data_IF_788514930288
#
_entry.id   IF_788514930288
#
_cell.length_a   1.000
_cell.length_b   1.000
_cell.length_c   1.000
_cell.angle_alpha   90.00
_cell.angle_beta   90.00
_cell.angle_gamma   90.00
#
_symmetry.space_group_name_H-M   'P 1'
#
loop_
_entity.id
_entity.type
_entity.pdbx_description
1 polymer ?
#
# COMPACT_ATOMS: atom_id res chain seq x y z
N UNK A 1 -15.52 -1.70 20.50
CA UNK A 1 -15.46 -1.26 19.18
C UNK A 1 -14.24 -1.51 18.44
N UNK A 2 -14.05 -2.10 17.00
CA UNK A 2 -12.74 -2.04 16.63
C UNK A 2 -11.68 -1.10 16.94
N UNK A 3 -10.15 -1.10 17.25
CA UNK A 3 -9.19 0.31 16.82
C UNK A 3 -8.62 -0.17 15.50
N UNK A 4 -7.83 0.78 15.04
CA UNK A 4 -6.90 0.79 13.75
C UNK A 4 -5.97 0.20 14.40
N UNK A 5 -5.25 -0.60 13.94
CA UNK A 5 -4.17 -0.68 14.72
C UNK A 5 -3.03 -0.79 14.11
N UNK A 6 -2.86 -0.84 12.44
CA UNK A 6 -2.74 -0.02 11.33
C UNK A 6 -2.58 0.46 10.01
N UNK A 7 -2.45 1.13 9.36
CA UNK A 7 -2.52 1.43 8.00
C UNK A 7 -1.42 1.91 7.27
N UNK A 8 -1.65 0.88 5.84
CA UNK A 8 -0.78 0.74 4.85
C UNK A 8 -1.32 1.77 3.79
N UNK A 9 -0.51 3.15 3.11
CA UNK A 9 -0.92 3.37 1.84
C UNK A 9 0.72 3.48 1.40
N UNK A 10 0.15 2.35 -0.46
CA UNK A 10 1.13 2.26 -1.08
C UNK A 10 0.33 2.71 -2.97
N UNK A 11 1.62 3.45 -3.06
CA UNK A 11 1.47 4.04 -4.49
C UNK A 11 0.49 5.08 -4.53
N UNK A 12 0.19 6.04 -3.77
CA UNK A 12 -0.67 6.94 -3.63
C UNK A 12 0.27 8.03 -3.89
N UNK A 13 -0.61 8.70 -5.51
CA UNK A 13 0.07 10.33 -5.38
C UNK A 13 -0.89 12.00 -5.09
N UNK A 14 -0.48 12.27 -4.74
CA UNK A 14 -1.49 13.74 -4.56
C UNK A 14 -0.50 15.00 -5.14
N UNK A 15 -1.51 15.97 -4.48
CA UNK A 15 -0.81 17.49 -5.13
C UNK A 15 -0.32 17.45 -6.23
N UNK A 16 -1.05 17.19 -7.40
CA UNK A 16 -1.22 17.31 -8.89
C UNK A 16 0.03 16.07 -9.17
N UNK A 17 -0.05 15.39 -8.58
CA UNK A 17 1.48 13.70 -8.59
C UNK A 17 2.26 14.27 -8.51
N UNK A 18 3.15 15.30 -7.35
CA UNK A 18 4.44 15.88 -7.07
C UNK A 18 4.63 15.28 -5.99
N UNK A 19 3.54 14.86 -5.13
CA UNK A 19 3.96 14.38 -3.99
C UNK A 19 3.54 12.53 -3.87
N UNK A 20 3.84 11.71 -2.73
CA UNK A 20 3.11 10.40 -3.08
C UNK A 20 3.55 9.80 -1.81
N UNK A 21 2.61 8.90 -0.94
CA UNK A 21 2.73 7.98 -0.27
C UNK A 21 3.21 6.63 -1.43
N UNK A 22 4.93 6.65 -1.27
CA UNK A 22 5.45 5.35 -2.30
C UNK A 22 5.02 3.67 -1.39
N UNK A 23 5.02 3.63 -0.08
CA UNK A 23 4.98 2.72 0.82
C UNK A 23 5.19 2.83 1.88
N UNK A 24 4.12 3.24 2.58
CA UNK A 24 3.94 4.20 4.00
C UNK A 24 3.05 3.03 4.92
N UNK A 25 3.87 2.87 5.90
CA UNK A 25 2.81 2.59 7.11
C UNK A 25 2.74 3.20 7.86
N UNK A 26 1.07 3.54 8.98
CA UNK A 26 1.51 4.77 10.28
C UNK A 26 0.66 3.68 11.50
N UNK A 27 1.79 3.55 12.75
CA UNK A 27 1.58 2.22 13.41
C UNK A 27 0.56 2.87 14.60
N UNK A 28 -0.20 2.52 15.14
CA UNK A 28 -1.01 3.04 16.38
C UNK A 28 -1.36 2.34 17.67
N UNK A 29 0.00 1.54 17.58
CA UNK A 29 -0.35 0.37 18.71
C UNK A 29 1.23 0.36 19.88
N UNK A 30 1.32 0.07 20.82
CA UNK A 30 2.10 -0.31 21.50
C UNK A 30 2.40 -2.10 21.77
N UNK A 31 3.68 -2.15 21.89
CA UNK A 31 3.24 -4.30 21.48
C UNK A 31 2.67 -5.08 21.64
N UNK A 32 1.26 -4.96 22.35
CA UNK A 32 0.48 -5.41 22.54
C UNK A 32 -1.22 -5.08 22.02
N UNK A 33 -1.56 -3.84 22.27
CA UNK A 33 -2.71 -3.39 21.66
C UNK A 33 -2.89 -2.40 21.29
N UNK A 34 -3.98 -1.71 20.38
CA UNK A 34 -3.83 -0.53 19.61
C UNK A 34 -3.81 0.98 20.50
N UNK A 35 -3.39 1.60 20.52
CA UNK A 35 -3.33 2.97 21.47
C UNK A 35 -4.25 4.00 20.25
N UNK A 36 -4.16 5.06 21.09
CA UNK A 36 -5.07 6.22 20.56
C UNK A 36 -3.54 7.18 20.33
N UNK A 37 -3.20 7.36 18.46
CA UNK A 37 -2.50 8.04 17.90
C UNK A 37 -2.14 9.45 17.63
N UNK A 38 -1.55 10.22 17.75
CA UNK A 38 -1.82 11.73 16.86
C UNK A 38 -0.73 11.80 16.08
N UNK A 39 -0.98 12.07 14.75
CA UNK A 39 -0.18 12.58 13.80
C UNK A 39 -0.21 13.90 13.42
N UNK A 40 1.44 14.11 13.17
CA UNK A 40 1.90 15.21 13.18
C UNK A 40 2.85 15.43 11.79
N UNK A 41 2.16 16.26 11.23
CA UNK A 41 2.63 16.46 9.64
C UNK A 41 2.40 18.23 9.17
N UNK A 42 3.68 18.17 8.93
CA UNK A 42 3.51 20.00 8.28
C UNK A 42 2.61 20.39 7.21
N UNK A 43 2.48 21.68 7.17
CA UNK A 43 1.40 21.64 6.28
C UNK A 43 1.97 21.06 5.05
N UNK A 44 1.00 20.87 4.25
CA UNK A 44 0.88 20.25 2.96
C UNK A 44 1.53 19.20 2.80
N UNK A 45 2.00 18.41 3.93
CA UNK A 45 2.55 17.24 4.22
C UNK A 45 1.24 15.97 3.77
N UNK A 46 0.10 16.52 3.62
CA UNK A 46 -0.96 15.02 2.97
C UNK A 46 -1.96 14.78 4.56
N UNK A 47 -2.03 15.15 5.41
CA UNK A 47 -2.67 15.36 6.33
C UNK A 47 -4.19 14.92 5.64
N UNK A 48 -5.22 15.67 4.89
CA UNK A 48 -6.37 15.59 4.34
C UNK A 48 -6.53 14.56 3.59
N UNK A 49 -5.02 14.36 2.85
CA UNK A 49 -4.74 13.21 1.65
C UNK A 49 -5.00 11.79 2.78
N UNK A 50 -4.26 11.70 3.57
CA UNK A 50 -4.55 10.59 4.39
C UNK A 50 -5.89 9.93 5.44
N UNK A 51 -6.31 11.19 5.55
CA UNK A 51 -7.39 10.71 6.30
C UNK A 51 -9.04 10.47 4.69
N UNK A 52 -8.28 11.67 3.33
CA UNK A 52 -9.31 11.32 2.85
C UNK A 52 -9.24 9.49 2.15
N UNK A 53 -8.09 8.97 1.93
CA UNK A 53 -7.84 7.53 1.72
C UNK A 53 -8.60 6.45 2.63
N UNK A 54 -8.36 6.79 3.78
CA UNK A 54 -8.96 6.31 5.30
C UNK A 54 -10.67 6.43 4.75
N UNK A 55 -11.14 7.15 4.72
CA UNK A 55 -12.70 7.44 3.79
C UNK A 55 -12.81 6.64 3.33
N UNK A 56 -12.33 6.66 2.25
CA UNK A 56 -12.41 5.60 0.84
C UNK A 56 -12.79 4.70 1.28
N UNK A 57 -11.68 4.04 1.31
CA UNK A 57 -11.91 2.45 2.39
C UNK A 57 -13.42 1.73 2.89
N UNK A 58 -13.35 3.16 4.08
CA UNK A 58 -14.54 3.27 4.99
C UNK A 58 -16.31 3.15 4.03
N UNK A 59 -16.03 4.16 3.59
CA UNK A 59 -17.31 4.64 2.68
C UNK A 59 -16.77 5.57 1.23
N UNK A 60 -16.74 4.02 0.47
CA UNK A 60 -16.52 4.41 -1.09
C UNK A 60 -16.64 5.81 -1.55
N UNK A 61 -16.52 6.57 -2.31
CA UNK A 61 -16.96 7.51 -2.80
C UNK A 61 -16.98 8.80 -2.69
N UNK A 62 -17.35 9.19 -1.21
CA UNK A 62 -16.90 9.90 -0.05
C UNK A 62 -16.41 11.04 -0.92
N UNK A 63 -16.98 12.27 -1.08
CA UNK A 63 -16.73 13.48 -1.48
C UNK A 63 -16.18 14.37 -0.02
N UNK A 64 -14.94 15.17 0.14
CA UNK A 64 -14.43 15.53 1.03
C UNK A 64 -13.71 16.80 0.91
N UNK A 65 -13.26 17.92 2.01
CA UNK A 65 -12.94 18.86 2.55
C UNK A 65 -14.40 19.95 2.29
N UNK A 66 -14.14 21.25 1.79
CA UNK A 66 -14.74 22.42 2.24
C UNK A 66 -15.99 22.23 0.84
N UNK A 67 -17.23 22.46 1.44
CA UNK A 67 -18.39 22.33 0.28
C UNK A 67 -18.60 20.72 -0.20
N UNK A 68 -17.46 20.11 0.10
CA UNK A 68 -17.73 18.39 -0.58
C UNK A 68 -16.78 18.09 -2.22
N UNK A 69 -15.95 19.47 -2.06
CA UNK A 69 -15.50 19.90 -3.59
C UNK A 69 -14.32 18.65 -3.86
N UNK A 70 -13.67 17.95 -2.75
CA UNK A 70 -12.73 16.97 -3.17
C UNK A 70 -12.97 15.62 -3.52
N UNK A 71 -12.88 15.03 -4.34
CA UNK A 71 -13.21 13.68 -4.66
C UNK A 71 -12.10 12.86 -5.05
N UNK A 72 -11.80 11.36 -4.66
CA UNK A 72 -10.58 10.84 -5.14
C UNK A 72 -10.32 10.62 -6.45
N UNK A 73 -11.40 10.59 -7.25
CA UNK A 73 -10.68 11.02 -9.05
C UNK A 73 -9.57 12.00 -9.17
N UNK A 74 -9.67 13.13 -8.58
CA UNK A 74 -8.23 14.02 -8.42
C UNK A 74 -7.61 13.69 -8.12
N UNK A 75 -7.43 12.10 -7.45
CA UNK A 75 -5.87 11.86 -7.36
C UNK A 75 -5.03 11.07 -8.39
N UNK A 76 -5.71 11.17 -9.75
CA UNK A 76 -5.42 10.66 -10.92
C UNK A 76 -5.41 12.20 -11.56
N UNK A 77 -5.38 13.35 -11.26
CA UNK A 77 -4.97 14.57 -12.15
C UNK A 77 -3.49 14.33 -11.87
N UNK A 78 -2.69 15.69 -12.72
CA UNK A 78 -1.44 16.02 -12.91
C UNK A 78 -1.61 17.34 -12.70
N UNK A 79 -0.89 18.19 -12.47
CA UNK A 79 -1.14 19.52 -12.01
C UNK A 79 -1.71 20.44 -13.27
N UNK A 80 -1.69 19.53 -14.67
CA UNK A 80 -1.76 19.60 -15.67
C UNK A 80 -2.87 20.04 -16.00
N UNK A 81 -3.90 19.34 -14.84
CA UNK A 81 -5.63 18.78 -14.94
C UNK A 81 -5.21 17.55 -16.05
N UNK A 82 -4.45 16.82 -16.72
CA UNK A 82 -4.44 15.66 -17.53
C UNK A 82 -4.50 14.04 -16.55
N UNK A 83 -5.76 13.26 -16.80
CA UNK A 83 -5.73 12.10 -16.31
C UNK A 83 -4.42 11.47 -16.53
N UNK A 84 -4.34 10.91 -15.47
CA UNK A 84 -3.34 9.58 -15.30
C UNK A 84 -3.68 8.16 -14.88
N UNK A 85 -3.63 7.56 -15.44
CA UNK A 85 -4.33 6.38 -15.03
C UNK A 85 -2.81 5.64 -14.49
N UNK A 86 -3.04 5.29 -13.07
CA UNK A 86 -2.10 4.73 -12.25
C UNK A 86 -2.95 3.76 -11.33
N UNK A 87 -3.02 2.78 -10.20
CA UNK A 87 -3.46 2.10 -9.19
C UNK A 87 -2.77 1.95 -8.41
N UNK A 88 -3.61 2.74 -7.02
CA UNK A 88 -2.81 2.70 -5.42
C UNK A 88 -3.69 1.80 -4.46
N UNK A 89 -2.81 1.35 -3.69
CA UNK A 89 -3.52 0.45 -2.59
C UNK A 89 -3.41 1.54 -0.82
N UNK A 90 -5.01 1.05 0.11
CA UNK A 90 -5.18 1.46 1.42
C UNK A 90 -5.65 0.41 1.75
N UNK A 91 -4.72 -0.12 3.19
CA UNK A 91 -4.96 -1.32 3.75
C UNK A 91 -5.08 -0.61 5.28
N UNK A 92 -6.19 -1.23 5.95
CA UNK A 92 -6.54 -1.11 7.59
C UNK A 92 -6.78 -1.97 8.33
N UNK A 93 -5.56 -2.35 9.11
CA UNK A 93 -5.37 -3.17 9.78
C UNK A 93 -6.67 -2.81 11.49
N UNK A 94 -7.62 -3.98 11.75
CA UNK A 94 -8.41 -3.79 12.86
C UNK A 94 -8.04 -4.44 13.76
N UNK A 95 -7.73 -4.25 15.06
CA UNK A 95 -7.95 -5.28 16.35
C UNK A 95 -9.32 -4.84 16.83
N UNK A 96 -9.81 -6.22 17.04
CA UNK A 96 -11.73 -6.45 17.09
C UNK A 96 -11.45 -6.95 18.54
N UNK A 97 -12.84 -6.31 19.48
CA UNK A 97 -13.24 -6.45 20.61
C UNK A 97 -13.02 -7.52 20.69
N UNK A 98 -12.71 -8.57 21.79
CA UNK A 98 -12.81 -9.68 22.02
C UNK A 98 -11.42 -10.17 22.91
N UNK A 99 -11.67 -11.31 23.74
CA UNK A 99 -10.43 -11.83 24.28
C UNK A 99 -9.58 -12.05 23.59
N UNK A 100 -9.78 -12.50 22.46
CA UNK A 100 -8.93 -13.55 21.37
C UNK A 100 -7.70 -13.00 20.50
N UNK A 101 -7.88 -11.72 20.54
CA UNK A 101 -6.80 -10.83 20.16
C UNK A 101 -6.83 -11.12 18.69
N UNK A 102 -8.63 -11.28 18.28
CA UNK A 102 -8.74 -11.01 16.01
C UNK A 102 -7.70 -10.05 16.13
N UNK A 103 -7.85 -9.90 14.52
CA UNK A 103 -7.62 -9.28 14.02
C UNK A 103 -8.68 -9.06 11.93
N UNK A 104 -8.72 -7.78 11.92
CA UNK A 104 -9.64 -7.71 10.31
C UNK A 104 -8.89 -6.99 10.05
N UNK A 105 -8.21 -7.26 8.38
CA UNK A 105 -7.42 -7.04 7.45
C UNK A 105 -8.95 -5.88 6.24
N UNK A 106 -8.98 -4.86 6.06
CA UNK A 106 -9.73 -4.43 5.19
C UNK A 106 -8.83 -3.38 4.34
N UNK A 107 -9.09 -3.19 3.64
CA UNK A 107 -8.81 -2.65 1.98
C UNK A 107 -9.19 -2.14 0.71
N UNK A 108 -9.09 -1.44 -0.22
CA UNK A 108 -9.13 -0.92 -1.67
C UNK A 108 -7.84 -0.89 -1.90
N UNK A 109 -8.12 -1.41 -3.66
CA UNK A 109 -7.52 -1.06 -4.43
C UNK A 109 -8.13 -0.23 -5.18
N UNK A 110 -7.60 1.01 -5.61
CA UNK A 110 -8.20 2.21 -6.25
C UNK A 110 -7.41 2.16 -7.75
N UNK A 111 -8.40 2.52 -8.50
CA UNK A 111 -7.83 2.96 -10.26
C UNK A 111 -8.87 3.74 -10.47
N UNK A 112 -8.89 3.86 -11.76
CA UNK A 112 -9.49 4.66 -12.51
C UNK A 112 -9.34 4.70 -14.21
N UNK A 113 -10.26 4.48 -14.66
CA UNK A 113 -10.49 4.64 -16.39
C UNK A 113 -11.53 5.75 -16.53
N UNK A 114 -10.71 6.12 -17.84
CA UNK A 114 -11.18 6.88 -18.61
C UNK A 114 -11.56 7.02 -19.96
N UNK A 115 -13.32 7.06 -19.97
CA UNK A 115 -14.21 6.78 -20.97
C UNK A 115 -14.89 8.06 -22.01
N UNK A 116 -13.79 7.59 -23.20
CA UNK A 116 -14.10 8.65 -24.11
C UNK A 116 -15.52 8.55 -24.91
N UNK A 117 -16.61 9.46 -24.68
CA UNK A 117 -17.94 8.93 -24.43
C UNK A 117 -17.92 9.52 -26.34
N UNK A 118 -18.12 8.00 -27.41
CA UNK A 118 -18.31 8.77 -28.47
C UNK A 118 -19.78 9.15 -28.68
N UNK A 119 -20.71 9.74 -28.74
CA UNK A 119 -21.47 10.17 -29.46
C UNK A 119 -22.03 10.06 -30.47
N UNK A 120 -22.97 8.77 -30.25
CA UNK A 120 -23.66 8.02 -31.29
C UNK A 120 -23.98 9.02 -32.33
N UNK A 121 -24.50 9.55 -33.60
CA UNK A 121 -24.29 10.63 -34.05
C UNK A 121 -26.00 10.46 -34.60
N UNK A 122 -26.53 11.73 -34.06
CA UNK A 122 -27.69 12.31 -34.03
C UNK A 122 -28.05 13.28 -33.77
N UNK A 123 -27.82 14.56 -35.09
CA UNK A 123 -29.17 15.70 -34.41
C UNK A 123 -29.06 16.21 -33.01
N UNK A 124 -28.07 17.44 -33.03
CA UNK A 124 -28.89 18.60 -32.78
C UNK A 124 -27.09 19.83 -32.26
N UNK A 125 -26.66 20.49 -33.06
CA UNK A 125 -25.82 21.90 -32.74
C UNK A 125 -26.65 22.51 -31.43
N UNK A 126 -25.60 22.42 -30.55
CA UNK A 126 -25.57 22.74 -29.54
C UNK A 126 -24.34 22.78 -28.22
N UNK A 127 -22.89 22.85 -28.85
CA UNK A 127 -22.10 23.09 -27.67
C UNK A 127 -22.29 22.01 -26.10
N UNK A 128 -21.60 20.97 -26.54
CA UNK A 128 -21.77 19.70 -25.62
C UNK A 128 -20.01 19.36 -25.46
N UNK A 129 -19.68 20.00 -25.02
CA UNK A 129 -17.86 20.02 -24.67
C UNK A 129 -17.95 18.71 -24.20
N UNK A 130 -17.18 17.89 -24.98
CA UNK A 130 -16.80 16.39 -24.71
C UNK A 130 -15.91 16.33 -23.04
N UNK A 131 -16.93 15.99 -22.67
CA UNK A 131 -16.84 15.69 -21.49
C UNK A 131 -16.34 14.04 -20.94
N UNK A 132 -15.23 14.06 -21.18
CA UNK A 132 -14.63 13.05 -20.93
C UNK A 132 -15.15 12.65 -19.68
N UNK A 133 -15.81 11.01 -19.26
CA UNK A 133 -16.21 10.56 -17.49
C UNK A 133 -15.29 9.58 -17.45
N UNK A 134 -14.37 10.36 -16.22
CA UNK A 134 -13.75 8.99 -15.38
C UNK A 134 -14.41 8.45 -14.62
N UNK A 135 -14.24 7.19 -15.01
CA UNK A 135 -14.85 6.04 -14.23
C UNK A 135 -13.81 5.03 -13.06
N UNK A 136 -14.17 5.89 -11.57
CA UNK A 136 -13.44 4.94 -10.40
C UNK A 136 -13.94 3.70 -10.52
N UNK A 137 -12.76 2.79 -10.09
CA UNK A 137 -13.01 1.60 -10.26
C UNK A 137 -12.29 1.31 -8.66
N UNK A 138 -12.87 0.49 -8.29
CA UNK A 138 -12.52 0.00 -6.38
C UNK A 138 -12.87 -1.44 -5.81
N UNK A 139 -11.62 -2.36 -5.98
CA UNK A 139 -11.82 -3.60 -5.86
C UNK A 139 -11.66 -3.29 -4.17
N UNK A 140 -12.61 -4.34 -3.91
CA UNK A 140 -12.39 -3.90 -2.14
C UNK A 140 -12.08 -5.42 -1.65
N UNK A 141 -11.20 -6.09 -0.14
CA UNK A 141 -10.80 -7.32 0.14
C UNK A 141 -10.89 -7.01 1.44
N UNK A 142 -11.09 -8.25 2.22
CA UNK A 142 -11.25 -8.10 3.53
C UNK A 142 -10.79 -9.57 3.94
N UNK A 143 -9.87 -9.70 4.66
CA UNK A 143 -9.40 -10.93 5.97
C UNK A 143 -9.72 -10.97 7.29
N UNK A 144 -10.19 -12.25 8.37
CA UNK A 144 -9.96 -12.20 9.55
C UNK A 144 -8.88 -12.93 10.13
N UNK A 145 -8.23 -12.56 11.04
CA UNK A 145 -6.95 -13.30 11.49
C UNK A 145 -7.49 -13.80 13.23
N UNK A 146 -7.07 -14.57 13.56
CA UNK A 146 -7.34 -15.49 14.78
C UNK A 146 -6.53 -14.60 16.06
N UNK A 147 -4.94 -14.81 15.32
CA UNK A 147 -4.07 -13.73 15.65
C UNK A 147 -3.41 -12.48 15.31
N UNK A 148 -2.65 -11.41 16.21
CA UNK A 148 -1.74 -10.66 15.57
C UNK A 148 -0.56 -10.78 14.46
N UNK A 149 -0.14 -11.76 15.02
CA UNK A 149 1.60 -12.64 14.73
C UNK A 149 1.16 -13.04 12.69
N UNK A 150 -0.29 -13.39 12.78
CA UNK A 150 -0.61 -13.98 11.30
C UNK A 150 -0.82 -12.49 10.34
N UNK A 151 -0.93 -11.66 11.12
CA UNK A 151 -0.83 -10.53 9.80
C UNK A 151 0.47 -9.50 9.70
N UNK A 152 0.49 -9.93 8.59
CA UNK A 152 1.83 -9.54 7.49
C UNK A 152 1.53 -8.50 6.73
N UNK A 153 0.97 -7.11 6.92
CA UNK A 153 0.96 -6.27 6.10
C UNK A 153 1.83 -5.68 5.47
N UNK A 154 3.21 -6.22 5.72
CA UNK A 154 4.42 -5.28 4.76
C UNK A 154 5.15 -6.55 4.29
N UNK A 155 4.26 -7.81 4.21
CA UNK A 155 4.55 -9.12 3.33
C UNK A 155 3.31 -9.01 2.37
N UNK A 156 2.76 -7.93 2.20
CA UNK A 156 1.64 -8.40 0.82
C UNK A 156 1.93 -7.40 0.06
N UNK A 157 2.33 -8.33 -1.54
CA UNK A 157 3.27 -7.79 -2.15
C UNK A 157 2.78 -6.65 -3.34
N UNK A 158 2.76 -5.21 -2.89
CA UNK A 158 2.18 -4.24 -3.35
C UNK A 158 2.91 -3.24 -3.88
N UNK A 159 4.45 -3.13 -3.50
CA UNK A 159 5.47 -2.35 -4.29
C UNK A 159 6.44 -3.26 -4.20
N UNK A 160 6.58 -3.61 -5.14
CA UNK A 160 8.05 -4.46 -5.56
C UNK A 160 8.47 -4.14 -7.22
N UNK A 161 9.95 -4.04 -6.77
CA UNK A 161 10.90 -3.81 -8.24
C UNK A 161 10.88 -1.92 -7.94
N UNK A 162 10.41 -0.68 -7.43
CA UNK A 162 9.70 0.53 -7.65
C UNK A 162 8.76 0.89 -8.36
N UNK A 163 7.59 -0.31 -8.35
CA UNK A 163 6.49 -0.33 -9.00
C UNK A 163 5.25 -0.88 -8.12
N UNK A 164 4.15 -0.24 -8.30
CA UNK A 164 2.71 -0.17 -7.90
C UNK A 164 2.09 -1.85 -8.51
N UNK A 165 2.13 -2.81 -7.59
CA UNK A 165 1.10 -4.21 -8.04
C UNK A 165 -0.05 -3.86 -8.72
N UNK A 166 -0.52 -3.98 -10.12
CA UNK A 166 -1.46 -4.33 -10.77
C UNK A 166 -2.83 -4.92 -10.01
N UNK A 167 -3.96 -4.25 -10.04
CA UNK A 167 -5.74 -4.86 -9.62
C UNK A 167 -5.20 -5.85 -9.96
N UNK A 168 -5.30 -6.86 -10.83
CA UNK A 168 -5.21 -8.70 -11.44
C UNK A 168 -4.67 -9.11 -10.70
N UNK A 169 -3.52 -8.91 -10.54
CA UNK A 169 -1.99 -9.96 -10.04
C UNK A 169 -2.75 -9.95 -8.70
N UNK A 170 -3.19 -8.63 -8.03
CA UNK A 170 -3.28 -8.82 -6.80
C UNK A 170 -4.34 -9.78 -6.00
N UNK A 171 -5.49 -9.78 -7.44
CA UNK A 171 -6.39 -10.26 -7.00
C UNK A 171 -6.24 -11.94 -6.59
N UNK A 172 -5.55 -12.40 -7.32
CA UNK A 172 -5.20 -13.75 -7.52
C UNK A 172 -4.38 -14.11 -6.23
N UNK A 173 -3.20 -13.19 -5.98
CA UNK A 173 -2.74 -13.40 -4.28
C UNK A 173 -3.51 -13.33 -2.94
N UNK A 174 -4.65 -11.99 -3.13
CA UNK A 174 -5.58 -11.86 -1.64
C UNK A 174 -6.47 -13.47 -2.32
N UNK A 175 -6.97 -14.08 -3.36
CA UNK A 175 -7.72 -14.82 -3.22
C UNK A 175 -7.01 -16.04 -2.64
N UNK A 176 -5.92 -16.50 -2.89
CA UNK A 176 -5.24 -17.94 -2.61
C UNK A 176 -4.30 -17.61 -0.84
N UNK A 177 -4.35 -16.26 -1.02
CA UNK A 177 -4.17 -15.92 0.74
C UNK A 177 -5.26 -15.83 1.36
N UNK A 178 -6.31 -16.13 1.65
CA UNK A 178 -7.60 -16.49 1.64
C UNK A 178 -8.44 -15.88 2.19
N UNK A 179 -8.33 -14.00 1.27
CA UNK A 179 -9.12 -13.35 1.58
C UNK A 179 -10.32 -13.11 0.64
N UNK A 180 -11.43 -12.38 1.24
CA UNK A 180 -12.70 -12.47 0.31
C UNK A 180 -12.57 -10.90 -0.52
N UNK A 181 -12.33 -11.05 -2.22
CA UNK A 181 -12.12 -10.16 -2.99
C UNK A 181 -13.31 -9.89 -3.62
N UNK A 182 -13.85 -8.49 -3.85
CA UNK A 182 -15.15 -8.01 -4.06
C UNK A 182 -15.29 -6.69 -4.41
N UNK A 183 -16.00 -6.19 -5.54
CA UNK A 183 -16.50 -5.17 -6.10
C UNK A 183 -17.80 -4.30 -5.73
N UNK A 184 -18.42 -5.09 -5.24
CA UNK A 184 -19.77 -4.53 -4.36
C UNK A 184 -20.18 -4.18 -2.83
N UNK A 185 -19.99 -2.97 -3.46
CA UNK A 185 -20.16 -1.99 -2.11
C UNK A 185 -21.10 -1.77 -0.97
N UNK A 186 -22.74 -2.62 -1.52
CA UNK A 186 -23.05 -2.88 -0.54
C UNK A 186 -22.80 -4.63 0.22
N UNK A 187 -22.16 -5.27 -0.17
CA UNK A 187 -21.09 -6.78 0.45
C UNK A 187 -19.90 -5.51 1.71
N UNK A 188 -19.05 -4.77 0.80
CA UNK A 188 -18.36 -4.20 1.53
C UNK A 188 -18.63 -3.61 3.24
N UNK A 189 -20.42 -3.36 3.03
CA UNK A 189 -20.61 -2.00 4.27
C UNK A 189 -21.26 -3.34 5.10
N UNK A 190 -21.67 -4.51 4.28
CA UNK A 190 -22.14 -5.33 5.60
C UNK A 190 -21.00 -5.96 6.19
N UNK A 191 -19.92 -6.40 5.47
CA UNK A 191 -18.43 -7.14 6.30
C UNK A 191 -18.15 -6.29 7.21
N UNK A 192 -18.43 -4.92 6.92
CA UNK A 192 -17.69 -3.51 8.15
C UNK A 192 -18.59 -3.73 8.98
N UNK A 193 -19.95 -3.70 9.19
CA UNK A 193 -20.89 -3.77 10.13
C UNK A 193 -20.99 -4.66 11.10
N UNK A 194 -20.77 -6.21 9.91
CA UNK A 194 -20.67 -7.40 11.19
C UNK A 194 -19.46 -6.89 11.71
N UNK A 195 -17.91 -6.80 11.60
CA UNK A 195 -17.06 -6.28 13.01
C UNK A 195 -17.38 -5.12 13.44
N UNK A 196 -18.69 -4.39 13.67
CA UNK A 196 -18.85 -3.03 14.43
C UNK A 196 -18.15 -2.05 13.96
N UNK A 197 -17.72 -1.94 12.57
CA UNK A 197 -16.91 -0.65 12.01
C UNK A 197 -18.37 0.28 11.56
N UNK A 198 -19.03 0.57 12.26
CA UNK A 198 -20.07 1.46 11.84
C UNK A 198 -20.36 2.67 10.87
N UNK A 199 -20.87 2.70 9.52
CA UNK A 199 -20.39 3.65 8.85
C UNK A 199 -20.95 5.42 9.56
N UNK A 200 -22.15 5.29 9.81
CA UNK A 200 -22.54 6.40 10.81
C UNK A 200 -21.26 7.20 11.67
N UNK A 201 -20.57 6.36 12.71
CA UNK A 201 -19.87 7.06 13.30
C UNK A 201 -18.54 7.56 12.36
N UNK A 202 -18.58 7.49 11.47
CA UNK A 202 -17.35 8.12 10.27
C UNK A 202 -18.47 9.17 9.60
N UNK A 203 -19.70 9.07 9.24
CA UNK A 203 -20.14 10.36 8.63
C UNK A 203 -20.24 11.40 10.03
N UNK A 204 -20.11 11.20 11.34
CA UNK A 204 -19.57 11.72 12.16
C UNK A 204 -18.33 12.69 12.37
N UNK A 205 -17.07 11.88 12.21
CA UNK A 205 -15.86 12.07 11.93
C UNK A 205 -15.59 12.52 10.46
N UNK A 206 -16.39 12.80 9.21
CA UNK A 206 -16.24 13.46 8.52
C UNK A 206 -17.04 15.23 8.83
N UNK A 207 -18.21 15.26 9.24
CA UNK A 207 -19.04 15.97 9.52
C UNK A 207 -17.90 17.28 10.34
N UNK A 208 -17.09 16.34 11.14
CA UNK A 208 -16.18 17.29 12.23
C UNK A 208 -15.21 17.70 11.54
N UNK A 209 -14.96 17.02 10.19
CA UNK A 209 -13.45 17.47 9.26
C UNK A 209 -13.65 18.20 8.14
N UNK A 210 -15.02 18.55 8.30
CA UNK A 210 -15.49 19.04 6.60
C UNK A 210 -15.00 20.17 6.55
N UNK A 211 -14.72 21.09 7.53
CA UNK A 211 -14.48 22.04 7.61
C UNK A 211 -12.95 22.31 7.85
N UNK A 212 -11.93 22.51 7.08
CA UNK A 212 -10.53 22.70 7.19
C UNK A 212 -10.00 23.47 8.64
N UNK A 213 -10.78 23.65 9.37
CA UNK A 213 -10.67 25.11 9.99
C UNK A 213 -10.27 24.35 11.28
N UNK A 214 -10.53 23.01 11.95
CA UNK A 214 -9.91 22.58 12.78
C UNK A 214 -10.96 22.39 14.03
N UNK A 215 -10.52 22.39 15.41
CA UNK A 215 -11.53 22.38 16.41
C UNK A 215 -12.31 23.42 16.61
N UNK A 216 -11.33 24.81 16.46
CA UNK A 216 -12.30 25.46 16.88
C UNK A 216 -13.26 25.88 15.81
N UNK A 217 -13.76 25.32 14.23
CA UNK A 217 -14.59 25.72 13.77
C UNK A 217 -15.96 24.74 14.09
N UNK A 218 -15.62 23.34 15.12
CA UNK A 218 -16.62 22.96 15.39
C UNK A 218 -17.26 23.51 16.41
N UNK A 219 -16.37 24.56 17.19
CA UNK A 219 -17.41 25.16 18.37
C UNK A 219 -17.78 26.76 17.70
N UNK A 220 -17.77 26.86 16.17
CA UNK A 220 -17.90 28.25 15.75
C UNK A 220 -19.85 28.24 16.04
N UNK A 221 -20.11 29.56 16.58
CA UNK A 221 -21.49 29.48 16.77
C UNK A 221 -22.38 28.75 18.35
N UNK A 222 -21.01 27.97 19.20
CA UNK A 222 -21.27 27.53 20.34
C UNK A 222 -20.11 28.38 20.95
N UNK A 223 -20.31 29.85 21.50
CA UNK A 223 -19.44 30.64 22.67
C UNK A 223 -19.63 30.38 23.97
N UNK A 224 -21.17 30.11 23.91
CA UNK A 224 -21.38 30.03 25.43
C UNK A 224 -21.67 28.37 25.95
N UNK A 225 -21.56 27.60 26.68
CA UNK A 225 -22.11 26.97 27.57
C UNK A 225 -23.14 26.24 27.30
N UNK A 226 -24.15 27.17 27.04
CA UNK A 226 -25.62 26.93 26.71
C UNK A 226 -25.84 26.86 25.01
N UNK A 227 -25.40 27.40 24.52
CA UNK A 227 -25.18 27.36 23.03
C UNK A 227 -24.38 26.27 22.51
N UNK A 228 -23.07 25.76 23.12
CA UNK A 228 -22.71 24.53 23.28
C UNK A 228 -23.15 23.40 23.41
N UNK A 229 -23.90 23.46 24.58
CA UNK A 229 -25.12 22.20 25.03
C UNK A 229 -26.40 22.01 24.06
N UNK A 230 -27.12 23.13 23.19
CA UNK A 230 -28.07 23.24 22.44
C UNK A 230 -27.71 23.25 21.31
N UNK A 231 -26.51 23.50 20.75
CA UNK A 231 -26.23 22.96 19.05
C UNK A 231 -25.30 21.89 18.50
N UNK A 232 -24.51 21.75 19.62
CA UNK A 232 -23.44 20.27 19.49
C UNK A 232 -23.80 19.30 20.58
N UNK A 233 -24.01 19.45 21.59
CA UNK A 233 -24.45 17.99 22.36
C UNK A 233 -25.76 17.42 22.66
N UNK A 234 -26.78 17.98 22.70
CA UNK A 234 -27.94 17.65 22.89
C UNK A 234 -28.29 17.06 21.62
N UNK A 235 -28.06 17.57 20.18
CA UNK A 235 -28.41 16.86 19.54
C UNK A 235 -27.32 15.72 18.97
N UNK A 236 -26.17 15.44 19.18
CA UNK A 236 -25.56 14.24 19.90
C UNK A 236 -25.83 13.33 20.42
N UNK A 237 -26.34 13.79 22.05
CA UNK A 237 -26.85 12.70 22.48
C UNK A 237 -28.40 12.40 22.35
N UNK A 238 -29.16 13.20 21.67
CA UNK A 238 -30.28 13.12 20.88
C UNK A 238 -30.21 11.99 20.12
N UNK A 239 -29.34 12.17 19.04
CA UNK A 239 -29.02 10.98 18.16
C UNK A 239 -28.67 10.37 18.36
N UNK A 240 -28.04 9.86 19.50
CA UNK A 240 -27.81 8.69 20.28
C UNK A 240 -29.01 7.95 21.20
N UNK A 241 -29.80 8.36 21.38
CA UNK A 241 -30.93 8.30 22.49
C UNK A 241 -31.58 8.47 21.70
N UNK A 242 -32.36 9.09 19.74
CA UNK A 242 -33.23 8.56 19.41
C UNK A 242 -32.91 7.21 18.47
N UNK A 243 -31.62 7.06 18.44
CA UNK A 243 -30.93 5.43 17.75
C UNK A 243 -31.64 4.44 18.93
N UNK A 244 -31.96 4.83 20.11
CA UNK A 244 -32.57 3.76 21.40
C UNK A 244 -34.27 4.11 21.06
N UNK A 245 -34.39 4.87 20.46
CA UNK A 245 -35.93 5.22 20.40
C UNK A 245 -36.65 4.27 18.97
N UNK A 246 -35.25 4.32 17.62
CA UNK A 246 -35.71 3.58 16.52
C UNK A 246 -35.32 2.34 16.84
N UNK A 247 -34.37 2.06 18.09
CA UNK A 247 -34.18 0.53 18.86
C UNK A 247 -35.28 0.05 19.47
N UNK A 248 -36.05 1.37 19.64
CA UNK A 248 -37.48 0.68 20.30
C UNK A 248 -38.49 0.16 19.48
N UNK A 249 -38.60 0.81 18.57
CA UNK A 249 -39.16 0.57 17.45
C UNK A 249 -38.88 -0.65 16.66
N UNK A 250 -37.76 -1.37 16.44
CA UNK A 250 -37.23 -2.63 16.12
C UNK A 250 -37.22 -3.47 17.46
N UNK A 251 -37.16 -2.89 18.28
CA UNK A 251 -37.71 -3.95 19.38
C UNK A 251 -39.30 -3.78 19.26
N UNK A 252 -40.03 -3.35 19.05
CA UNK A 252 -41.56 -3.72 18.60
C UNK A 252 -41.53 -4.76 17.55
N UNK A 253 -40.87 -4.39 16.70
CA UNK A 253 -41.08 -5.07 15.47
C UNK A 253 -40.24 -6.55 15.89
N UNK A 254 -39.34 -6.25 16.71
CA UNK A 254 -38.73 -7.59 16.74
C UNK A 254 -39.92 -8.33 17.93
N UNK A 255 -40.42 -7.91 19.07
CA UNK A 255 -41.56 -8.48 19.46
C UNK A 255 -42.44 -8.94 18.89
N UNK A 256 -43.43 -8.50 17.52
CA UNK A 256 -44.03 -9.15 16.79
C UNK A 256 -43.48 -10.22 15.87
N UNK A 257 -42.45 -10.20 15.13
CA UNK A 257 -41.57 -11.48 14.92
C UNK A 257 -41.38 -12.26 16.07
N UNK A 258 -40.97 -11.89 17.12
CA UNK A 258 -41.04 -13.19 18.26
C UNK A 258 -42.25 -13.62 18.93
N UNK A 259 -43.23 -12.59 18.75
CA UNK A 259 -44.60 -13.14 18.72
C UNK A 259 -44.94 -14.35 17.80
N UNK A 260 -44.85 -13.63 16.57
CA UNK A 260 -44.83 -14.83 15.42
C UNK A 260 -44.31 -16.26 15.31
N UNK A 261 -43.32 -16.46 15.58
CA UNK A 261 -42.40 -17.38 16.15
C UNK A 261 -42.66 -17.80 17.41
N UNK A 262 -43.34 -17.52 18.43
CA UNK A 262 -43.56 -18.35 19.77
C UNK A 262 -44.91 -18.55 19.41
N UNK A 263 -45.77 -18.12 18.19
CA UNK A 263 -46.85 -19.12 17.55
C UNK A 263 -46.62 -20.51 17.11
N UNK A 264 -45.24 -20.46 16.23
CA UNK A 264 -44.73 -21.62 15.77
C UNK A 264 -43.72 -22.18 16.52
N UNK A 265 -43.52 -21.85 17.43
CA UNK A 265 -42.54 -22.77 18.18
C UNK A 265 -43.04 -23.97 18.71
N UNK A 266 -44.37 -24.07 19.27
CA UNK A 266 -44.35 -25.61 19.51
C UNK A 266 -44.72 -26.83 18.30
N UNK A 267 -45.01 -25.83 16.97
CA UNK A 267 -44.40 -27.12 15.56
C UNK A 267 -42.95 -26.90 15.70
N UNK A 268 -42.56 -26.37 16.13
CA UNK A 268 -40.51 -26.22 15.68
C UNK A 268 -39.85 -27.03 16.88
N UNK A 269 -40.62 -27.17 17.52
CA UNK A 269 -40.28 -27.89 19.03
C UNK A 269 -40.23 -28.98 18.37
N UNK A 270 -41.80 -29.60 18.40
CA UNK A 270 -41.88 -31.52 17.72
C UNK A 270 -41.09 -32.03 16.66
N UNK A 271 -40.77 -30.70 15.52
CA UNK A 271 -40.20 -31.22 14.59
C UNK A 271 -38.32 -30.94 14.97
N UNK A 272 -37.79 -30.65 15.94
CA UNK A 272 -36.95 -30.63 16.62
C UNK A 272 -36.40 -31.71 17.18
N UNK A 273 -37.92 -32.29 18.40
CA UNK A 273 -37.50 -33.39 18.59
C UNK A 273 -37.70 -34.57 17.58
N UNK A 274 -38.46 -34.96 16.90
CA UNK A 274 -38.70 -35.57 15.66
C UNK A 274 -37.18 -35.64 15.13
N UNK A 275 -36.72 -34.90 14.70
CA UNK A 275 -35.27 -34.56 13.85
C UNK A 275 -34.18 -34.93 15.32
N UNK A 276 -34.71 -34.71 16.16
CA UNK A 276 -33.41 -35.58 17.20
C UNK A 276 -33.19 -37.07 17.44
N UNK A 277 -34.77 -37.36 17.58
CA UNK A 277 -34.72 -38.77 17.78
C UNK A 277 -34.24 -39.38 16.25
N UNK A 278 -34.52 -38.49 15.14
CA UNK A 278 -34.10 -39.10 13.91
C UNK A 278 -32.52 -39.07 14.03
N UNK A 279 -31.85 -38.55 14.77
CA UNK A 279 -30.43 -38.11 14.29
C UNK A 279 -29.86 -39.30 15.52
N UNK A 280 -30.94 -39.40 16.34
CA UNK A 280 -30.21 -40.68 17.42
C UNK A 280 -30.01 -41.75 17.25
N UNK A 281 -31.53 -42.39 16.05
CA UNK A 281 -31.48 -43.28 15.43
C UNK A 281 -30.25 -43.69 14.13
N UNK A 282 -30.33 -42.72 13.72
CA UNK A 282 -28.82 -42.54 12.39
C UNK A 282 -27.21 -42.39 12.94
N UNK A 283 -27.34 -41.90 13.92
CA UNK A 283 -25.80 -42.06 14.56
C UNK A 283 -25.12 -42.99 14.36
N UNK A 284 -25.93 -44.27 15.11
CA UNK A 284 -25.22 -45.16 15.63
C UNK A 284 -24.99 -45.75 14.00
N UNK A 285 -25.67 -45.70 13.11
CA UNK A 285 -25.44 -46.23 11.95
C UNK A 285 -24.66 -45.07 10.85
N UNK A 286 -24.86 -44.06 11.09
CA UNK A 286 -23.57 -43.42 10.69
C UNK A 286 -22.24 -43.64 10.73
N UNK A 287 -21.87 -43.67 12.18
CA UNK A 287 -20.90 -44.51 12.76
C UNK A 287 -19.91 -45.51 12.47
N UNK A 288 -20.87 -46.39 12.24
CA UNK A 288 -20.74 -48.05 11.79
C UNK A 288 -20.44 -48.12 10.13
N UNK A 289 -21.50 -46.88 9.51
CA UNK A 289 -20.81 -46.85 7.85
C UNK A 289 -19.53 -45.86 8.08
N UNK A 290 -19.59 -44.58 8.49
CA UNK A 290 -18.51 -43.88 8.44
C UNK A 290 -16.70 -45.03 9.09
N UNK A 291 -17.15 -45.89 10.18
CA UNK A 291 -15.76 -46.61 10.44
C UNK A 291 -15.53 -47.67 8.82
N UNK A 292 -16.60 -47.90 8.62
CA UNK A 292 -16.53 -49.04 7.81
C UNK A 292 -16.01 -48.56 6.19
N UNK A 293 -16.25 -47.47 5.87
CA UNK A 293 -15.95 -46.33 4.81
C UNK A 293 -14.56 -45.92 5.06
N UNK A 294 -14.09 -45.48 6.14
CA UNK A 294 -13.31 -44.97 6.94
C UNK A 294 -11.61 -46.39 6.88
N UNK A 295 -12.31 -47.38 7.14
CA UNK A 295 -11.42 -48.80 7.31
C UNK A 295 -11.04 -49.06 5.29
N UNK A 296 -11.65 -48.89 4.71
CA UNK A 296 -11.71 -48.86 3.36
C UNK A 296 -11.30 -48.20 2.45
N UNK A 297 -11.63 -46.84 3.58
CA UNK A 297 -10.60 -45.93 2.57
C UNK A 297 -9.31 -46.02 2.83
N UNK A 298 -8.69 -45.97 4.20
CA UNK A 298 -7.34 -45.99 4.73
C UNK A 298 -6.67 -47.44 4.36
N UNK A 299 -7.19 -48.27 3.98
CA UNK A 299 -6.64 -49.49 3.28
C UNK A 299 -6.44 -49.10 1.70
N UNK A 300 -7.16 -48.46 1.04
CA UNK A 300 -6.88 -48.28 -0.40
C UNK A 300 -5.96 -47.43 -0.48
N UNK A 301 -6.65 -46.21 0.07
CA UNK A 301 -5.38 -44.86 0.06
C UNK A 301 -4.16 -45.26 0.71
N UNK A 302 -3.87 -46.39 1.54
CA UNK A 302 -2.59 -46.76 1.65
C UNK A 302 -2.00 -47.28 1.14
N UNK A 303 -2.97 -48.44 0.00
CA UNK A 303 -1.87 -48.89 -1.09
C UNK A 303 -1.36 -48.34 -2.13
N UNK A 304 -2.42 -46.94 -2.39
CA UNK A 304 -2.07 -45.91 -3.65
C UNK A 304 -1.32 -45.23 -3.25
N UNK A 305 -1.62 -44.43 -1.66
CA UNK A 305 -0.67 -43.40 -1.31
C UNK A 305 1.10 -44.29 -1.61
N UNK A 306 1.31 -45.53 -1.16
CA UNK A 306 2.00 -46.33 -1.28
C UNK A 306 3.06 -46.37 -2.54
N UNK A 307 2.43 -46.81 -3.30
CA UNK A 307 2.48 -46.56 -4.89
C UNK A 307 2.92 -45.38 -5.68
N UNK A 308 1.88 -44.50 -5.36
CA UNK A 308 1.74 -43.11 -5.93
C UNK A 308 3.33 -42.43 -4.72
N UNK A 309 3.66 -42.85 -3.44
CA UNK A 309 4.79 -42.02 -3.11
C UNK A 309 6.09 -42.70 -3.58
N UNK A 310 6.32 -44.12 -3.94
CA UNK A 310 7.24 -44.53 -4.58
C UNK A 310 7.50 -43.63 -6.15
N UNK A 311 6.74 -44.23 -7.02
CA UNK A 311 6.68 -43.24 -8.17
C UNK A 311 6.70 -41.73 -8.10
N UNK A 312 6.45 -40.90 -7.43
CA UNK A 312 6.51 -39.71 -7.02
C UNK A 312 7.71 -39.30 -6.60
N UNK A 313 8.32 -39.99 -5.79
CA UNK A 313 9.86 -40.17 -4.55
C UNK A 313 10.89 -40.51 -5.82
N UNK A 314 10.48 -41.58 -7.40
CA UNK A 314 11.23 -41.73 -8.20
C UNK A 314 11.59 -40.68 -9.13
N UNK A 315 10.13 -40.07 -9.64
CA UNK A 315 9.87 -38.90 -10.07
C UNK A 315 10.92 -37.37 -9.53
N UNK A 316 10.87 -37.40 -8.29
CA UNK A 316 11.44 -36.24 -7.57
C UNK A 316 13.06 -36.48 -7.77
N UNK A 317 13.76 -37.59 -7.32
CA UNK A 317 14.94 -38.19 -7.77
C UNK A 317 15.62 -37.73 -9.12
N UNK A 318 14.82 -37.92 -9.98
CA UNK A 318 15.20 -37.78 -10.97
C UNK A 318 15.25 -36.42 -11.63
N UNK A 319 14.29 -35.47 -11.46
CA UNK A 319 13.96 -33.92 -11.49
C UNK A 319 15.26 -33.21 -10.29
N UNK A 320 14.81 -33.78 -9.41
CA UNK A 320 15.96 -32.98 -8.52
C UNK A 320 17.89 -33.79 -8.99
N UNK A 321 18.22 -34.74 -9.55
CA UNK A 321 19.41 -35.09 -10.63
C UNK A 321 19.50 -34.01 -12.01
N UNK A 322 18.28 -33.86 -12.89
CA UNK A 322 18.50 -32.98 -13.34
C UNK A 322 18.99 -31.63 -13.40
N UNK A 323 18.25 -30.93 -12.37
CA UNK A 323 18.50 -29.70 -11.29
C UNK A 323 19.65 -29.66 -11.14
N UNK A 324 20.16 -30.57 -10.56
CA UNK A 324 21.50 -30.34 -10.19
C UNK A 324 22.61 -30.57 -10.98
N UNK A 325 21.99 -31.07 -12.35
CA UNK A 325 23.32 -31.16 -13.77
C UNK A 325 23.41 -29.53 -14.20
N UNK A 326 22.37 -29.05 -14.51
CA UNK A 326 21.74 -27.46 -14.58
C UNK A 326 22.38 -26.17 -13.92
N UNK A 327 22.08 -26.96 -12.40
CA UNK A 327 22.66 -26.05 -11.47
C UNK A 327 24.51 -25.86 -11.89
N UNK A 328 25.16 -26.95 -11.60
CA UNK A 328 26.39 -27.61 -12.30
C UNK A 328 26.78 -26.51 -13.46
N UNK A 329 26.04 -26.94 -14.46
CA UNK A 329 26.51 -26.19 -15.34
C UNK A 329 26.22 -24.85 -15.39
N UNK A 330 25.28 -24.14 -14.60
CA UNK A 330 24.91 -23.03 -14.78
C UNK A 330 26.06 -22.30 -13.96
N UNK A 331 26.72 -22.94 -12.27
CA UNK A 331 27.83 -22.50 -11.76
C UNK A 331 29.25 -22.26 -12.66
N UNK A 332 29.46 -23.36 -13.45
CA UNK A 332 30.52 -22.86 -14.22
C UNK A 332 30.78 -21.88 -15.27
N UNK A 333 29.09 -21.40 -16.17
CA UNK A 333 29.08 -20.59 -16.84
C UNK A 333 29.31 -19.19 -16.10
N UNK A 334 28.58 -19.09 -14.74
CA UNK A 334 28.60 -18.32 -13.97
C UNK A 334 30.33 -17.95 -13.09
N UNK A 335 31.56 -18.91 -13.16
CA UNK A 335 32.46 -18.86 -12.90
C UNK A 335 33.32 -18.58 -13.75
N UNK A 336 33.21 -18.67 -15.04
CA UNK A 336 33.72 -18.13 -16.75
C UNK A 336 32.96 -16.80 -16.59
N UNK A 337 32.05 -16.08 -16.71
CA UNK A 337 31.32 -15.48 -16.71
C UNK A 337 32.49 -14.32 -16.07
N UNK A 338 32.43 -14.71 -14.08
CA UNK A 338 33.26 -13.83 -13.01
C UNK A 338 34.67 -13.68 -13.53
N UNK A 339 35.62 -15.05 -14.16
CA UNK A 339 37.25 -14.38 -14.74
C UNK A 339 36.99 -13.62 -15.65
N UNK A 340 35.74 -13.65 -16.61
CA UNK A 340 36.01 -12.60 -17.94
C UNK A 340 35.72 -10.89 -17.22
N UNK A 341 34.51 -10.67 -16.25
CA UNK A 341 34.64 -9.33 -15.65
C UNK A 341 35.69 -9.11 -15.08
N UNK A 342 36.37 -10.18 -14.28
CA UNK A 342 37.52 -9.83 -13.59
C UNK A 342 38.61 -9.48 -14.31
N UNK A 343 38.66 -10.03 -15.35
CA UNK A 343 40.13 -9.60 -16.46
C UNK A 343 39.84 -8.20 -17.23
N UNK A 344 38.37 -8.11 -17.37
CA UNK A 344 37.70 -6.81 -17.92
C UNK A 344 38.20 -5.61 -17.27
N UNK A 345 37.68 -5.44 -15.66
CA UNK A 345 37.60 -4.69 -14.61
C UNK A 345 39.48 -4.49 -14.42
N UNK A 346 40.63 -5.40 -14.80
CA UNK A 346 41.87 -5.56 -14.50
C UNK A 346 42.19 -4.20 -15.38
N UNK A 347 41.67 -4.40 -16.85
CA UNK A 347 41.89 -3.93 -18.10
C UNK A 347 41.29 -2.44 -18.63
N UNK A 348 40.58 -2.19 -17.42
CA UNK A 348 40.02 -0.91 -17.31
C UNK A 348 40.66 -0.28 -16.11
N UNK A 349 41.10 -0.80 -15.05
CA UNK A 349 41.63 -0.19 -14.25
C UNK A 349 43.05 0.00 -15.02
N UNK A 350 43.89 -1.12 -15.45
CA UNK A 350 44.63 -0.64 -16.40
C UNK A 350 44.99 0.11 -17.54
N UNK A 351 44.19 0.42 -18.32
CA UNK A 351 43.67 1.63 -19.03
C UNK A 351 43.52 2.57 -18.83
N UNK A 352 43.06 2.83 -17.56
CA UNK A 352 42.65 4.10 -16.87
C UNK A 352 44.49 4.95 -16.23
N UNK A 353 44.75 3.73 -15.97
CA UNK A 353 45.83 4.25 -15.11
C UNK A 353 46.91 4.57 -16.24
N UNK A 354 46.64 4.06 -17.46
CA UNK A 354 47.98 4.21 -18.42
C UNK A 354 47.57 5.89 -19.34
N UNK A 355 45.94 6.14 -19.40
CA UNK A 355 45.41 7.51 -19.58
C UNK A 355 46.32 8.36 -18.62
N UNK A 356 45.96 8.39 -17.04
CA UNK A 356 46.25 8.71 -16.26
C UNK A 356 48.26 9.31 -16.45
N UNK A 357 48.86 8.39 -16.97
CA UNK A 357 50.09 8.41 -16.83
C UNK A 357 50.94 8.79 -17.69
N UNK A 358 50.01 9.26 -19.16
CA UNK A 358 50.75 9.74 -20.34
C UNK A 358 49.89 11.21 -20.22
N UNK A 359 48.78 11.43 -19.38
CA UNK A 359 48.45 12.76 -19.04
C UNK A 359 49.66 13.39 -18.62
N UNK A 360 50.21 12.68 -17.31
CA UNK A 360 51.38 13.34 -16.25
C UNK A 360 52.37 13.20 -17.32
N UNK A 361 52.82 12.68 -17.71
CA UNK A 361 53.60 12.64 -19.26
C UNK A 361 53.78 13.68 -19.68
N UNK A 362 52.38 14.08 -21.03
CA UNK A 362 52.16 15.54 -21.26
C UNK A 362 52.43 16.73 -20.39
N UNK A 363 52.24 16.79 -19.30
CA UNK A 363 52.05 17.89 -18.42
C UNK A 363 53.35 17.89 -18.27
N UNK A 364 54.65 17.02 -17.66
CA UNK A 364 55.93 17.00 -17.23
C UNK A 364 56.27 17.20 -18.59
N UNK A 365 56.38 17.52 -20.10
CA UNK A 365 57.24 17.34 -20.94
C UNK A 365 56.24 19.39 -20.68
N UNK A 366 55.33 19.78 -21.18
CA UNK A 366 54.94 20.99 -21.15
C UNK A 366 55.65 21.57 -20.02
N UNK A 367 55.90 21.19 -18.79
CA UNK A 367 56.52 22.24 -17.75
C UNK A 367 57.76 21.90 -17.68
N UNK A 368 58.40 20.88 -18.43
CA UNK A 368 59.87 21.05 -18.87
C UNK A 368 59.87 22.11 -19.95
N UNK A 369 59.09 22.17 -20.71
CA UNK A 369 59.34 23.18 -22.13
C UNK A 369 59.34 24.77 -21.35
N UNK A 370 58.34 24.88 -20.45
CA UNK A 370 58.24 26.17 -19.59
C UNK A 370 59.48 26.62 -18.88
N UNK A 371 60.20 25.04 -18.18
CA UNK A 371 61.35 25.34 -17.35
C UNK A 371 62.67 26.02 -18.02
N UNK A 372 62.53 24.77 -19.54
CA UNK A 372 63.72 25.97 -20.31
C UNK A 372 63.36 26.83 -20.94
N UNK A 373 62.62 27.49 -20.95
CA UNK A 373 62.48 28.92 -21.50
C UNK A 373 62.54 29.26 -20.10
N UNK A 374 62.27 29.73 -19.31
CA UNK A 374 62.28 30.67 -18.42
C UNK A 374 63.46 30.57 -17.86
N UNK A 375 64.47 29.76 -18.10
CA UNK A 375 65.98 29.25 -17.84
C UNK A 375 66.22 30.48 -18.84
N UNK A 376 66.32 30.43 -20.24
CA UNK A 376 67.34 30.68 -21.42
C UNK A 376 66.66 32.76 -20.71
N UNK A 377 65.08 32.59 -20.57
CA UNK A 377 64.89 34.19 -19.82
C UNK A 377 65.66 34.77 -18.75
N UNK A 378 65.81 33.93 -17.48
CA UNK A 378 66.88 34.20 -16.71
C UNK A 378 67.94 34.40 -17.00
N UNK A 379 68.62 34.14 -18.02
CA UNK A 379 70.00 33.67 -18.44
C UNK A 379 69.98 35.10 -19.27
N UNK A 380 68.88 35.29 -20.60
CA UNK A 380 69.35 36.33 -21.02
C UNK A 380 69.33 37.95 -20.01
N UNK A 381 68.28 37.79 -18.57
CA UNK A 381 68.25 39.01 -17.97
C UNK A 381 69.30 38.63 -17.01
N UNK A 382 69.82 38.04 -16.63
CA UNK A 382 71.31 38.09 -16.35
C UNK A 382 72.83 38.72 -17.14
N UNK A 383 72.49 37.99 -18.63
CA UNK A 383 73.51 38.77 -19.28
C UNK A 383 73.63 40.26 -19.30
N UNK A 384 72.02 41.36 -19.52
CA UNK A 384 71.71 42.54 -19.69
C UNK A 384 71.74 43.22 -18.44
N UNK A 385 71.83 42.36 -16.95
CA UNK A 385 71.96 42.60 -15.68
C UNK A 385 73.25 43.30 -15.89
N UNK A 386 74.40 42.35 -16.02
CA UNK A 386 75.62 42.20 -16.29
C UNK A 386 76.33 43.41 -17.06
N UNK A 387 75.64 43.74 -18.04
CA UNK A 387 75.50 44.47 -19.66
C UNK A 387 75.74 45.98 -18.44
N UNK A 388 74.49 46.02 -18.19
CA UNK A 388 74.35 46.95 -17.12
C UNK A 388 75.28 47.53 -16.50
N UNK A 389 75.55 46.90 -15.30
CA UNK A 389 76.61 46.43 -14.13
C UNK A 389 77.25 47.26 -14.92
N UNK A 390 78.18 46.84 -15.91
CA UNK A 390 79.51 47.05 -16.60
C UNK A 390 79.50 48.85 -17.22
N UNK A 391 78.12 48.72 -17.66
CA UNK A 391 78.24 50.03 -18.05
C UNK A 391 77.74 51.36 -17.25
N UNK A 392 77.43 50.83 -15.81
CA UNK A 392 76.98 51.62 -14.77
C UNK A 392 78.72 51.85 -14.09
N UNK A 393 79.48 50.94 -14.01
CA UNK A 393 80.87 51.09 -14.02
C UNK A 393 81.74 51.77 -14.56
N UNK A 394 81.37 51.29 -16.50
CA UNK A 394 82.04 52.23 -17.18
C UNK A 394 81.60 53.92 -16.75
N UNK A 395 80.85 54.11 -16.58
CA UNK A 395 79.82 55.48 -15.93
C UNK A 395 80.48 56.06 -14.60
N UNK A 396 80.87 55.06 -14.24
CA UNK A 396 81.18 55.70 -12.84
C UNK A 396 83.29 55.90 -12.96
N UNK A 397 83.44 55.04 -13.73
CA UNK A 397 84.59 55.31 -14.35
C UNK A 397 85.48 56.44 -15.43
N UNK A 398 84.19 56.80 -16.11
CA UNK A 398 83.99 58.03 -16.85
C UNK A 398 84.20 59.29 -16.44
N UNK A 399 83.59 59.79 -15.01
CA UNK A 399 82.88 60.89 -13.77
C UNK A 399 84.25 61.07 -13.38
N UNK A 400 84.92 60.41 -13.16
CA UNK A 400 86.17 60.48 -12.28
C UNK A 400 87.25 61.03 -13.27
#
# INVERSE_FOLDING_TARGET
>A
MPKIHRIRIVGLKYDGMQKQYQDTTFDFHNDMTSTNGLIAMMNGGGKGVFLQTIFQVLKPGTAWGKQNNRYYQQFFFNKNEQFIPYTFHVLIQWELDGADQRHLVTGGMFSAEQRISLNEEGTDEKNTEKQDKIIPNITFYAREFDRKEDVALEHIPLYENGQVAETEELKDYFKWNGYDVYRDTKKHYRILDTYGINRKDWDIMKDINKDEGGVGKYFEGAEDDHSLFQKRIIPTVSGVLHRAEHQKNDLVEIFKSQASIAKDLPVLLKREQAHKEFLEDILPFEEQIAVGVEHQKVVTASTQQGQQLLGALDHVIELEKDALVALEKKLEELNEQTLQLRFEKDNLEYARAHQELQKWQKQLTEEKTKHEELKKLVQERNEKRDELSFSVQLKEWSDI
#
